data_IF_936197874794
#
_entry.id   IF_936197874794
#
_cell.length_a   1.000
_cell.length_b   1.000
_cell.length_c   1.000
_cell.angle_alpha   90.00
_cell.angle_beta   90.00
_cell.angle_gamma   90.00
#
_symmetry.space_group_name_H-M   'P 1'
#
loop_
_entity.id
_entity.type
_entity.pdbx_description
1 polymer ?
#
# COMPACT_ATOMS: atom_id res chain seq x y z
N UNK A 1 3.73 14.60 8.78
CA UNK A 1 3.85 13.22 8.24
C UNK A 1 5.54 12.62 9.15
N UNK A 2 6.22 13.50 10.07
CA UNK A 2 7.29 12.74 10.62
C UNK A 2 7.59 12.03 11.11
N UNK A 3 6.43 11.82 11.68
CA UNK A 3 6.23 10.97 12.83
C UNK A 3 6.87 8.80 12.84
N UNK A 4 6.36 9.15 11.30
CA UNK A 4 6.33 7.76 10.86
C UNK A 4 7.69 7.77 10.19
N UNK A 5 8.80 8.53 10.03
CA UNK A 5 10.39 8.36 9.47
C UNK A 5 11.21 7.41 10.30
N UNK A 6 11.01 8.15 12.00
CA UNK A 6 11.63 7.49 13.40
C UNK A 6 10.91 6.11 13.68
N UNK A 7 9.59 5.82 12.93
CA UNK A 7 8.98 4.75 13.28
C UNK A 7 9.83 2.96 14.07
N UNK A 8 9.77 2.84 14.59
CA UNK A 8 10.81 1.47 14.56
C UNK A 8 10.01 0.38 15.09
N UNK A 9 11.02 -0.85 15.49
CA UNK A 9 10.06 -2.06 15.62
C UNK A 9 9.15 -2.08 17.30
N UNK A 10 9.63 -1.66 17.90
CA UNK A 10 8.73 -1.15 19.21
C UNK A 10 7.41 -0.53 19.24
N UNK A 11 7.84 0.23 18.50
CA UNK A 11 6.67 1.10 18.30
C UNK A 11 5.70 0.43 17.09
N UNK A 12 5.91 -0.16 16.26
CA UNK A 12 5.10 -1.31 15.44
C UNK A 12 4.79 -2.41 16.45
N UNK A 13 5.49 -3.20 17.88
CA UNK A 13 4.61 -4.17 18.44
C UNK A 13 3.72 -3.55 19.37
N UNK A 14 3.95 -2.08 19.70
CA UNK A 14 2.92 -1.40 20.69
C UNK A 14 1.68 -0.78 19.59
N UNK A 15 1.75 -0.92 18.60
CA UNK A 15 0.72 -0.66 17.84
C UNK A 15 -0.50 -1.76 17.56
N UNK A 16 0.50 -2.71 17.26
CA UNK A 16 0.11 -4.22 16.76
C UNK A 16 -1.00 -4.62 17.95
N UNK A 17 -0.81 -4.70 19.15
CA UNK A 17 -0.91 -4.96 20.58
C UNK A 17 -2.25 -4.11 21.10
N UNK A 18 -2.52 -3.18 20.29
CA UNK A 18 -3.62 -2.20 20.76
C UNK A 18 -5.23 -3.23 20.65
N UNK A 19 -5.85 -3.24 21.45
CA UNK A 19 -7.21 -3.44 21.01
C UNK A 19 -7.60 -3.00 19.82
N UNK A 20 -9.08 -3.15 19.37
CA UNK A 20 -9.35 -2.61 18.03
C UNK A 20 -9.72 -1.63 17.88
N UNK A 21 -10.33 -1.05 19.64
CA UNK A 21 -10.52 0.35 19.32
C UNK A 21 -9.60 1.29 19.50
N UNK A 22 -8.62 1.38 20.56
CA UNK A 22 -7.47 1.87 20.16
C UNK A 22 -6.71 1.93 18.67
N UNK A 23 -6.38 0.87 18.34
CA UNK A 23 -5.98 0.64 17.06
C UNK A 23 -6.69 1.32 16.04
N UNK A 24 -7.86 1.10 16.00
CA UNK A 24 -8.53 2.33 14.69
C UNK A 24 -8.55 3.90 15.13
N UNK A 25 -8.27 4.65 16.26
CA UNK A 25 -8.22 5.60 17.26
C UNK A 25 -6.55 6.08 16.40
N UNK A 26 -5.97 4.90 16.26
CA UNK A 26 -4.38 5.22 16.28
C UNK A 26 -4.41 5.29 14.69
N UNK A 27 -4.91 4.65 13.88
CA UNK A 27 -4.94 4.97 12.44
C UNK A 27 -5.88 6.61 12.19
N UNK A 28 -6.82 6.76 12.69
CA UNK A 28 -7.45 7.96 12.36
C UNK A 28 -6.77 8.82 12.88
N UNK A 29 -6.09 8.89 14.00
CA UNK A 29 -4.88 10.12 13.86
C UNK A 29 -3.43 10.32 13.12
N UNK A 30 -3.23 8.99 12.66
CA UNK A 30 -2.40 9.01 11.71
C UNK A 30 -3.01 9.13 10.03
N UNK A 31 -4.26 9.84 9.72
CA UNK A 31 -5.05 10.13 8.86
C UNK A 31 -4.90 8.81 7.99
N UNK A 32 -5.24 7.65 8.09
CA UNK A 32 -5.06 6.31 7.37
C UNK A 32 -6.16 5.60 7.22
N UNK A 33 -7.40 6.19 8.00
CA UNK A 33 -9.07 5.78 7.80
C UNK A 33 -9.71 7.62 7.88
N UNK A 34 -11.06 6.80 7.25
CA UNK A 34 -12.05 7.93 7.14
C UNK A 34 -12.32 8.00 8.43
N UNK A 35 -11.97 9.36 9.24
CA UNK A 35 -12.67 10.23 10.66
C UNK A 35 -14.34 10.37 10.06
N UNK A 36 -14.46 10.72 8.82
CA UNK A 36 -16.00 11.43 8.35
C UNK A 36 -16.16 11.11 6.96
N UNK A 37 -17.03 10.75 6.07
CA UNK A 37 -16.83 10.09 4.87
C UNK A 37 -18.06 10.66 4.50
N UNK A 38 -18.19 11.01 2.95
CA UNK A 38 -19.18 11.98 2.49
C UNK A 38 -19.91 11.17 1.58
N UNK A 39 -21.24 10.85 1.19
CA UNK A 39 -21.58 10.03 0.01
C UNK A 39 -21.57 11.06 -1.53
N UNK A 40 -21.77 10.35 -2.61
CA UNK A 40 -21.56 10.95 -3.50
C UNK A 40 -23.36 11.51 -3.78
N UNK A 41 -24.01 12.13 -2.97
CA UNK A 41 -24.83 12.42 -2.91
C UNK A 41 -24.46 13.98 -2.22
N UNK A 42 -23.24 14.16 -1.59
CA UNK A 42 -22.59 15.22 -1.00
C UNK A 42 -22.79 15.02 0.52
N UNK A 43 -23.56 14.25 1.17
CA UNK A 43 -24.03 14.52 2.71
C UNK A 43 -23.08 13.41 3.12
N UNK A 44 -23.01 13.73 4.50
CA UNK A 44 -22.49 13.08 4.96
C UNK A 44 -22.80 11.58 6.17
N UNK A 45 -22.18 10.55 5.68
CA UNK A 45 -22.40 9.04 5.79
C UNK A 45 -22.52 8.68 7.39
N UNK A 46 -23.29 7.78 7.93
CA UNK A 46 -23.17 7.55 9.10
C UNK A 46 -21.96 6.02 9.34
N UNK A 47 -21.69 5.65 10.48
CA UNK A 47 -20.86 4.75 10.99
C UNK A 47 -22.13 3.60 11.53
N UNK A 48 -22.21 2.20 11.28
CA UNK A 48 -23.27 1.81 11.43
C UNK A 48 -22.53 0.16 11.68
N UNK A 49 -22.54 -0.55 12.89
CA UNK A 49 -22.06 -1.41 13.11
C UNK A 49 -22.61 -2.73 12.81
N UNK A 50 -21.88 -3.80 12.24
CA UNK A 50 -22.48 -5.17 11.35
C UNK A 50 -22.52 -5.76 12.72
N UNK A 51 -22.67 -7.45 12.26
CA UNK A 51 -22.89 -8.63 12.93
C UNK A 51 -21.33 -8.08 13.82
N UNK A 52 -20.83 -9.13 15.02
CA UNK A 52 -20.24 -9.34 16.02
C UNK A 52 -19.01 -9.68 15.52
N UNK A 53 -18.57 -9.97 14.27
CA UNK A 53 -17.37 -10.11 13.56
C UNK A 53 -16.71 -9.45 12.37
N UNK A 54 -17.82 -8.07 12.25
CA UNK A 54 -17.24 -7.58 10.96
C UNK A 54 -16.97 -6.07 11.25
N UNK A 55 -16.36 -5.10 10.55
CA UNK A 55 -15.84 -3.99 10.74
C UNK A 55 -17.09 -2.97 10.63
N UNK A 56 -17.39 -1.88 10.71
CA UNK A 56 -18.68 -1.06 10.67
C UNK A 56 -18.42 -0.32 8.79
N UNK A 57 -19.30 -0.19 8.52
CA UNK A 57 -19.71 0.26 7.12
C UNK A 57 -20.34 1.69 7.25
N UNK A 58 -19.86 2.42 6.16
CA UNK A 58 -20.49 3.83 6.11
C UNK A 58 -21.79 3.88 5.46
N UNK A 59 -22.87 4.36 5.93
CA UNK A 59 -24.11 4.22 5.08
C UNK A 59 -24.69 5.47 5.06
N UNK A 60 -25.14 5.77 3.58
CA UNK A 60 -25.70 6.98 3.18
C UNK A 60 -27.63 7.18 3.88
N UNK A 61 -27.87 7.87 4.47
CA UNK A 61 -29.17 7.76 5.05
C UNK A 61 -30.64 8.58 3.89
N UNK A 62 -29.91 8.74 3.18
CA UNK A 62 -30.60 10.19 2.04
C UNK A 62 -31.08 9.11 1.12
N UNK A 63 -31.98 8.61 1.07
CA UNK A 63 -32.96 7.48 0.30
C UNK A 63 -33.72 8.79 -1.36
N UNK A 64 -33.60 9.50 -0.92
CA UNK A 64 -34.20 10.77 -1.99
C UNK A 64 -33.84 10.59 -3.02
N UNK A 65 -31.81 10.93 -2.66
CA UNK A 65 -31.10 11.28 -3.92
C UNK A 65 -30.57 9.89 -4.40
N UNK A 66 -30.83 8.29 -4.23
CA UNK A 66 -30.40 7.40 -4.49
C UNK A 66 -31.91 6.55 -5.15
N UNK A 67 -32.96 7.44 -5.30
CA UNK A 67 -34.15 6.13 -6.15
C UNK A 67 -34.59 5.60 -4.68
N UNK A 68 -34.78 6.00 -3.93
CA UNK A 68 -35.04 4.90 -2.49
C UNK A 68 -34.14 4.20 -1.76
N UNK A 69 -32.78 3.93 -2.51
CA UNK A 69 -31.84 2.80 -1.96
C UNK A 69 -31.07 4.12 -0.78
N UNK A 70 -30.09 3.21 -0.01
CA UNK A 70 -29.23 3.76 1.11
C UNK A 70 -27.65 3.03 0.87
N UNK A 71 -27.21 3.84 -0.43
CA UNK A 71 -25.86 2.86 -0.37
C UNK A 71 -25.15 2.84 0.97
N UNK A 72 -24.15 1.66 0.51
CA UNK A 72 -22.94 1.55 1.22
C UNK A 72 -22.41 1.50 1.15
N UNK A 73 -20.82 1.99 2.19
CA UNK A 73 -19.35 1.56 1.88
C UNK A 73 -18.60 0.96 2.69
N UNK A 74 -17.82 -0.36 2.57
CA UNK A 74 -16.61 -0.86 3.49
C UNK A 74 -16.13 -0.06 4.03
N UNK A 75 -15.56 -0.17 5.20
CA UNK A 75 -15.09 0.60 6.57
C UNK A 75 -14.17 1.33 6.09
N UNK A 76 -13.06 0.23 5.17
CA UNK A 76 -11.73 1.21 4.90
C UNK A 76 -11.98 1.18 3.36
N UNK A 77 -12.87 1.54 2.55
CA UNK A 77 -12.89 1.29 1.41
C UNK A 77 -12.86 2.85 0.69
N UNK A 78 -11.89 2.69 -0.01
CA UNK A 78 -10.92 4.19 -0.46
C UNK A 78 -9.95 4.85 0.35
N UNK A 79 -9.44 3.79 1.48
CA UNK A 79 -8.28 4.04 2.22
C UNK A 79 -7.07 3.18 1.53
N UNK A 80 -6.32 3.24 2.54
CA UNK A 80 -4.42 2.09 2.12
C UNK A 80 -4.73 0.41 2.33
N UNK A 81 -6.17 0.09 3.24
CA UNK A 81 -6.29 -0.69 3.79
C UNK A 81 -7.39 -1.23 2.37
N UNK A 82 -7.81 -0.55 1.76
CA UNK A 82 -9.20 -1.13 1.17
C UNK A 82 -8.76 -2.28 -0.04
N UNK A 83 -10.21 -3.14 -0.25
CA UNK A 83 -10.02 -4.23 -0.76
C UNK A 83 -8.77 -5.36 -0.60
N UNK A 84 -8.38 -5.11 0.96
CA UNK A 84 -7.12 -6.02 1.22
C UNK A 84 -8.15 -7.11 2.03
N UNK A 85 -7.43 -8.74 1.57
CA UNK A 85 -7.61 -10.03 2.48
C UNK A 85 -6.62 -10.03 3.96
N UNK A 86 -5.85 -9.00 3.97
CA UNK A 86 -4.85 -8.85 5.24
C UNK A 86 -5.91 -7.69 5.98
N UNK A 87 -5.97 -8.36 7.30
CA UNK A 87 -6.08 -7.32 8.56
C UNK A 87 -5.29 -6.04 8.59
N UNK A 88 -5.96 -5.10 8.73
CA UNK A 88 -5.57 -3.90 9.16
C UNK A 88 -3.79 -3.53 9.71
N UNK A 89 -4.13 -4.36 10.74
CA UNK A 89 -2.35 -4.75 11.69
C UNK A 89 -1.63 -5.65 10.78
N UNK A 90 -1.92 -7.04 10.17
CA UNK A 90 -1.45 -7.70 9.06
C UNK A 90 -0.78 -6.20 7.88
N UNK A 91 -1.42 -5.75 8.12
CA UNK A 91 -1.20 -4.57 6.36
C UNK A 91 0.15 -3.55 7.10
N UNK A 92 -0.05 -3.06 8.08
CA UNK A 92 0.71 -2.35 8.93
C UNK A 92 2.02 -2.97 9.06
N UNK A 93 2.13 -3.85 9.98
CA UNK A 93 3.44 -4.79 9.87
C UNK A 93 3.78 -5.41 8.85
N UNK A 94 3.06 -5.84 7.62
CA UNK A 94 3.79 -6.07 6.17
C UNK A 94 4.59 -5.02 6.21
N UNK A 95 3.74 -3.74 5.65
CA UNK A 95 4.45 -2.12 5.11
C UNK A 95 5.64 -2.13 6.08
N UNK A 96 5.75 -2.29 6.92
CA UNK A 96 6.86 -2.14 8.23
C UNK A 96 8.15 -2.75 7.39
N UNK A 97 7.93 -3.94 7.95
CA UNK A 97 8.99 -5.27 6.97
C UNK A 97 9.77 -5.09 5.98
N UNK A 98 8.85 -4.70 4.64
CA UNK A 98 8.90 -4.31 3.70
C UNK A 98 10.02 -2.98 3.45
N UNK A 99 9.36 -1.86 3.77
CA UNK A 99 9.96 -0.44 4.28
C UNK A 99 11.16 -0.57 4.28
N UNK A 100 11.33 -1.62 5.20
CA UNK A 100 12.88 -1.88 6.61
C UNK A 100 13.45 -2.91 5.36
N UNK A 101 13.08 -3.32 4.20
CA UNK A 101 13.77 -4.60 3.66
C UNK A 101 14.52 -5.54 4.55
N UNK A 102 13.86 -5.73 5.95
CA UNK A 102 14.37 -6.75 6.94
C UNK A 102 13.76 -8.00 6.86
N UNK A 103 12.67 -8.42 5.75
CA UNK A 103 12.31 -9.61 5.82
C UNK A 103 12.21 -10.45 4.15
N UNK A 104 12.76 -11.26 4.02
CA UNK A 104 12.62 -12.58 2.93
C UNK A 104 10.90 -12.82 2.38
N UNK A 105 10.89 -13.85 1.77
CA UNK A 105 9.62 -14.22 1.77
C UNK A 105 9.33 -15.48 2.28
N UNK A 106 10.42 -16.34 3.01
CA UNK A 106 10.45 -17.57 3.93
C UNK A 106 9.77 -16.59 5.06
N UNK A 107 10.57 -15.72 5.63
CA UNK A 107 10.27 -14.59 7.15
C UNK A 107 9.07 -14.38 6.57
N UNK A 108 8.36 -13.91 5.88
CA UNK A 108 6.81 -13.13 5.95
C UNK A 108 6.21 -14.29 5.40
N UNK A 109 6.18 -15.79 5.36
CA UNK A 109 5.37 -16.95 5.58
C UNK A 109 5.30 -17.41 6.61
N UNK A 110 7.13 -17.48 7.58
CA UNK A 110 7.21 -18.09 9.03
C UNK A 110 6.44 -17.08 10.35
N UNK A 111 6.78 -16.26 10.52
CA UNK A 111 6.32 -14.82 11.23
C UNK A 111 5.01 -14.29 11.14
N UNK A 112 3.86 -14.11 9.31
CA UNK A 112 2.85 -13.81 9.62
C UNK A 112 1.50 -14.90 8.99
N UNK A 113 2.47 -16.21 8.35
CA UNK A 113 1.60 -16.71 7.93
C UNK A 113 0.73 -16.96 7.05
N UNK A 114 1.51 -15.92 5.80
CA UNK A 114 0.75 -15.20 4.18
C UNK A 114 1.20 -16.54 3.14
N UNK A 115 0.31 -16.68 2.64
CA UNK A 115 0.66 -17.55 1.56
C UNK A 115 1.82 -16.61 0.51
N UNK A 116 2.65 -17.62 -0.29
CA UNK A 116 3.50 -16.71 -1.58
C UNK A 116 2.66 -15.98 -2.38
N UNK A 117 1.93 -16.37 -2.61
CA UNK A 117 0.34 -15.28 -3.52
C UNK A 117 0.09 -14.13 -3.08
N UNK A 118 -0.01 -14.27 -2.02
CA UNK A 118 -0.82 -12.90 -0.79
C UNK A 118 0.55 -12.29 -0.47
N UNK A 119 1.96 -12.49 -0.42
CA UNK A 119 3.39 -11.88 -0.11
C UNK A 119 4.14 -11.22 -1.66
N UNK A 120 3.43 -12.19 -2.65
CA UNK A 120 3.91 -11.68 -3.73
C UNK A 120 2.77 -9.87 -4.43
N UNK A 121 2.46 -10.33 -4.49
CA UNK A 121 0.56 -9.71 -4.22
C UNK A 121 1.00 -8.34 -3.67
N UNK A 122 1.19 -8.09 -2.51
CA UNK A 122 1.13 -6.91 -1.61
C UNK A 122 2.71 -5.96 -1.96
N UNK A 123 3.89 -6.91 -1.72
CA UNK A 123 4.98 -7.17 -2.34
C UNK A 123 4.80 -6.10 -3.72
N UNK A 124 4.26 -6.55 -4.61
CA UNK A 124 3.80 -5.67 -6.37
C UNK A 124 3.45 -4.53 -5.42
N UNK A 125 2.00 -4.14 -4.72
CA UNK A 125 1.66 -3.27 -4.01
C UNK A 125 2.02 -2.38 -3.73
N UNK A 126 3.03 -2.55 -2.85
CA UNK A 126 4.20 -1.52 -2.34
C UNK A 126 5.02 -1.07 -3.48
N UNK A 127 5.28 -1.88 -4.37
CA UNK A 127 6.08 -0.95 -5.10
C UNK A 127 5.48 -0.21 -5.77
N UNK A 128 4.02 -0.57 -6.44
CA UNK A 128 3.04 0.48 -7.26
C UNK A 128 3.06 1.85 -6.65
N UNK A 129 2.57 1.62 -5.47
CA UNK A 129 2.57 3.19 -4.31
C UNK A 129 4.11 3.78 -4.53
N UNK A 130 4.84 2.99 -4.00
CA UNK A 130 6.30 3.77 -4.07
C UNK A 130 6.81 4.48 -6.12
N UNK A 131 6.47 3.83 -7.04
CA UNK A 131 6.41 4.16 -7.89
C UNK A 131 5.66 5.75 -8.47
N UNK A 132 4.41 4.83 -8.28
CA UNK A 132 3.35 6.44 -8.08
C UNK A 132 3.70 7.68 -7.72
N UNK A 133 4.55 7.65 -5.99
CA UNK A 133 4.90 8.33 -5.42
C UNK A 133 6.04 9.22 -6.22
N UNK A 134 7.33 8.47 -6.94
CA UNK A 134 8.04 9.15 -7.65
C UNK A 134 7.79 9.56 -8.65
N UNK A 135 6.76 8.75 -9.58
CA UNK A 135 6.61 10.05 -10.51
C UNK A 135 5.53 11.03 -10.35
N UNK A 136 5.09 11.46 -9.48
CA UNK A 136 4.32 12.49 -8.85
C UNK A 136 4.87 13.45 -8.79
N UNK A 137 6.23 13.10 -8.20
CA UNK A 137 7.83 13.96 -7.30
C UNK A 137 8.55 13.64 -7.76
N UNK A 138 8.78 14.07 -9.04
CA UNK A 138 10.00 13.76 -9.81
C UNK A 138 11.23 14.24 -8.86
N UNK A 139 11.83 13.71 -8.20
CA UNK A 139 12.96 14.92 -7.92
C UNK A 139 14.62 14.38 -9.07
N UNK A 140 14.88 15.68 -9.45
CA UNK A 140 15.71 15.80 -10.55
C UNK A 140 17.33 15.09 -9.80
N UNK A 141 17.71 13.65 -10.66
CA UNK A 141 19.35 13.46 -10.61
C UNK A 141 19.90 14.66 -11.59
N UNK A 142 20.86 14.71 -10.21
CA UNK A 142 22.47 15.57 -10.92
C UNK A 142 22.07 17.51 -10.94
N UNK A 143 22.87 17.92 -11.45
CA UNK A 143 23.05 19.25 -11.11
C UNK A 143 24.15 20.09 -11.70
N UNK A 144 24.49 21.39 -11.75
CA UNK A 144 25.50 21.73 -11.96
C UNK A 144 26.58 21.66 -10.60
N UNK A 145 27.82 21.19 -11.73
CA UNK A 145 28.86 20.48 -10.64
C UNK A 145 28.58 19.22 -10.28
N UNK A 146 27.56 18.43 -10.86
CA UNK A 146 27.54 16.51 -10.09
C UNK A 146 27.68 16.17 -11.52
N UNK A 147 28.22 15.19 -11.36
CA UNK A 147 28.51 14.11 -12.42
C UNK A 147 27.38 12.75 -12.92
N UNK A 148 27.07 12.39 -13.17
CA UNK A 148 25.53 11.41 -13.20
C UNK A 148 26.52 10.36 -14.20
N UNK A 149 26.49 8.97 -13.19
CA UNK A 149 26.65 7.78 -14.41
C UNK A 149 25.45 7.14 -14.32
N UNK A 150 25.22 6.87 -15.52
CA UNK A 150 24.46 6.06 -16.37
C UNK A 150 24.62 5.03 -16.65
N UNK A 151 23.73 4.02 -15.74
CA UNK A 151 23.90 2.30 -15.95
C UNK A 151 22.14 1.90 -16.97
N UNK A 152 22.86 1.29 -18.14
CA UNK A 152 22.42 0.90 -19.21
C UNK A 152 21.63 -1.07 -18.81
N UNK A 153 20.79 -1.18 -18.40
CA UNK A 153 20.28 -2.81 -18.66
C UNK A 153 19.82 -2.81 -19.56
N UNK A 154 19.85 -3.86 -20.32
CA UNK A 154 19.29 -4.21 -21.20
C UNK A 154 18.80 -5.94 -20.55
N UNK A 155 17.14 -5.90 -21.06
CA UNK A 155 16.42 -7.15 -20.65
C UNK A 155 16.19 -7.70 -21.79
N UNK A 156 16.40 -9.03 -22.63
CA UNK A 156 15.85 -9.60 -23.95
C UNK A 156 15.87 -11.05 -23.31
N UNK A 157 14.43 -11.46 -23.89
CA UNK A 157 13.78 -12.92 -24.27
C UNK A 157 14.81 -13.86 -25.17
N UNK A 158 14.71 -14.98 -24.17
CA UNK A 158 15.91 -15.93 -25.33
C UNK A 158 14.66 -16.59 -26.03
N UNK A 159 15.15 -16.63 -27.18
CA UNK A 159 14.16 -17.33 -28.61
C UNK A 159 14.26 -18.87 -28.10
N UNK A 160 13.04 -19.14 -27.75
CA UNK A 160 13.05 -21.32 -27.75
C UNK A 160 14.28 -21.57 -26.97
N UNK A 161 14.49 -21.41 -25.96
CA UNK A 161 15.49 -21.62 -25.08
C UNK A 161 17.02 -22.12 -25.43
N UNK A 162 17.50 -21.42 -26.80
CA UNK A 162 18.48 -21.92 -27.34
C UNK A 162 19.56 -20.91 -27.56
N UNK A 163 20.44 -20.81 -27.19
CA UNK A 163 21.38 -19.62 -27.02
C UNK A 163 21.55 -18.42 -28.31
N UNK A 164 20.77 -18.31 -28.77
CA UNK A 164 21.01 -17.28 -29.84
C UNK A 164 19.91 -15.76 -29.33
N UNK A 165 20.75 -14.97 -29.47
CA UNK A 165 20.42 -13.73 -28.86
C UNK A 165 19.61 -12.57 -29.63
N UNK A 166 18.21 -12.47 -29.41
CA UNK A 166 17.14 -12.05 -30.27
C UNK A 166 17.06 -10.35 -29.76
N UNK A 167 17.48 -10.06 -30.92
CA UNK A 167 17.71 -8.44 -31.70
C UNK A 167 16.31 -8.07 -31.22
N UNK A 168 15.32 -8.77 -31.25
CA UNK A 168 13.87 -7.85 -31.60
C UNK A 168 12.87 -7.60 -30.49
N UNK A 169 13.03 -7.96 -28.99
CA UNK A 169 12.42 -7.81 -27.86
C UNK A 169 13.41 -7.78 -26.96
N UNK A 170 14.20 -6.00 -27.03
CA UNK A 170 15.26 -5.47 -26.04
C UNK A 170 14.11 -4.58 -25.21
N UNK A 171 14.04 -4.75 -23.96
CA UNK A 171 13.86 -3.47 -23.12
C UNK A 171 14.83 -3.14 -22.63
N UNK A 172 14.69 -1.79 -22.89
CA UNK A 172 16.17 -1.02 -22.48
C UNK A 172 15.79 0.30 -21.14
N UNK A 173 16.63 -0.62 -19.68
CA UNK A 173 16.43 0.22 -18.19
C UNK A 173 17.42 0.90 -18.35
N UNK A 174 17.33 2.22 -18.15
CA UNK A 174 18.56 3.02 -17.76
C UNK A 174 18.28 3.82 -15.90
N UNK A 175 19.24 4.01 -15.30
CA UNK A 175 19.30 4.13 -14.14
C UNK A 175 20.74 5.30 -13.68
N UNK A 176 19.98 6.52 -13.04
CA UNK A 176 21.00 7.46 -13.01
C UNK A 176 21.82 7.36 -11.60
N UNK A 177 23.18 7.81 -11.39
CA UNK A 177 23.41 7.25 -10.04
C UNK A 177 24.13 8.99 -9.95
N UNK A 178 23.63 9.56 -8.66
CA UNK A 178 24.55 10.74 -8.91
C UNK A 178 25.42 11.22 -7.96
N UNK A 179 26.90 11.25 -7.82
CA UNK A 179 28.02 11.54 -6.81
C UNK A 179 27.82 12.88 -6.52
#
# INVERSE_FOLDING_TARGET
MDELKNFNIHDLFRVIKKNDNDFLQWLAEKKLIWTTRNCECGKQMVKINQNKSAWPIWRCNQRTNHGGKMPTKGFFDGTFFSGSHLTPKQVIEFTYYWCRDTHTQAEFQFDMGLSTKTIVDWKMFCRDVAASYFLNHPEKIGGISKTVEIDETVLCKPKYHRGREVAKEQQWFFRGLCG
#
